data_IF_071752557712
#
_entry.id   IF_071752557712
#
_cell.length_a   1.000
_cell.length_b   1.000
_cell.length_c   1.000
_cell.angle_alpha   90.00
_cell.angle_beta   90.00
_cell.angle_gamma   90.00
#
_symmetry.space_group_name_H-M   'P 1'
#
loop_
_entity.id
_entity.type
_entity.pdbx_description
1 polymer ?
#
# COMPACT_ATOMS: atom_id res chain seq x y z
N UNK A 1 -36.09 -43.93 9.69
CA UNK A 1 -34.83 -43.75 9.55
C UNK A 1 -34.58 -42.70 8.08
N UNK A 2 -34.80 -41.37 8.42
CA UNK A 2 -34.37 -40.45 7.49
C UNK A 2 -33.74 -39.35 7.61
N UNK A 3 -32.49 -38.53 7.11
CA UNK A 3 -32.28 -37.36 7.63
C UNK A 3 -30.60 -37.04 8.60
N UNK A 4 -29.85 -37.32 7.97
CA UNK A 4 -29.05 -36.72 8.39
C UNK A 4 -27.74 -36.62 7.30
N UNK A 5 -27.53 -35.91 6.02
CA UNK A 5 -26.25 -36.26 4.96
C UNK A 5 -26.93 -34.45 4.20
N UNK A 6 -26.91 -33.66 4.58
CA UNK A 6 -26.53 -32.33 3.29
C UNK A 6 -26.37 -31.01 4.39
N UNK A 7 -24.78 -30.83 4.86
CA UNK A 7 -25.07 -29.62 5.35
C UNK A 7 -23.08 -29.34 5.90
N UNK A 8 -22.71 -30.01 4.54
CA UNK A 8 -21.19 -30.17 4.40
C UNK A 8 -20.40 -29.67 3.54
N UNK A 9 -21.14 -29.41 2.48
CA UNK A 9 -20.60 -28.98 0.73
C UNK A 9 -20.61 -26.97 0.99
N UNK A 10 -21.32 -26.77 1.34
CA UNK A 10 -21.03 -25.37 1.60
C UNK A 10 -19.53 -24.22 1.91
N UNK A 11 -19.33 -24.93 3.33
CA UNK A 11 -18.27 -24.26 4.13
C UNK A 11 -16.85 -24.55 3.68
N UNK A 12 -16.90 -25.34 2.66
CA UNK A 12 -15.30 -25.65 2.05
C UNK A 12 -15.39 -24.66 0.68
N UNK A 13 -16.35 -24.12 -0.21
CA UNK A 13 -16.11 -23.23 -1.11
C UNK A 13 -15.98 -21.51 -0.76
N UNK A 14 -16.99 -21.26 0.10
CA UNK A 14 -16.37 -20.10 0.62
C UNK A 14 -14.84 -20.03 1.28
N UNK A 15 -14.50 -20.37 2.00
CA UNK A 15 -13.27 -20.82 2.36
C UNK A 15 -11.89 -20.82 1.12
N UNK A 16 -11.95 -21.52 0.55
CA UNK A 16 -11.49 -21.54 -1.10
C UNK A 16 -11.68 -20.20 -1.77
N UNK A 17 -12.76 -19.38 -1.47
CA UNK A 17 -12.83 -17.92 -2.42
C UNK A 17 -12.09 -17.18 -1.72
N UNK A 18 -12.45 -16.79 0.04
CA UNK A 18 -11.58 -16.12 0.55
C UNK A 18 -9.64 -16.01 0.52
N UNK A 19 -10.05 -17.55 -0.02
CA UNK A 19 -8.31 -17.77 0.22
C UNK A 19 -7.61 -16.85 -0.91
N UNK A 20 -8.36 -17.64 -2.35
CA UNK A 20 -8.01 -16.56 -3.18
C UNK A 20 -8.29 -14.64 -3.27
N UNK A 21 -8.85 -14.24 -2.37
CA UNK A 21 -8.84 -12.70 -2.26
C UNK A 21 -7.72 -11.88 -1.49
N UNK A 22 -6.85 -12.80 -0.80
CA UNK A 22 -6.19 -12.23 0.14
C UNK A 22 -4.80 -13.07 0.38
N UNK A 23 -3.63 -13.17 -0.73
CA UNK A 23 -3.17 -14.16 -1.20
C UNK A 23 -1.38 -13.08 -1.46
N UNK A 24 -0.37 -13.95 -1.46
CA UNK A 24 1.04 -13.55 -2.03
C UNK A 24 1.27 -14.74 -3.08
N UNK A 25 1.63 -14.41 -4.21
CA UNK A 25 1.81 -15.03 -5.20
C UNK A 25 2.90 -14.86 -6.10
N UNK A 26 3.70 -15.78 -6.51
CA UNK A 26 4.80 -15.04 -7.34
C UNK A 26 3.97 -14.48 -8.63
N UNK A 27 4.69 -13.39 -9.40
CA UNK A 27 3.87 -12.09 -10.28
C UNK A 27 3.60 -12.87 -11.79
N UNK A 28 2.42 -12.86 -12.02
CA UNK A 28 1.86 -13.12 -13.34
C UNK A 28 2.68 -12.85 -14.35
N UNK A 29 2.92 -13.68 -15.68
CA UNK A 29 3.95 -12.78 -16.72
C UNK A 29 3.43 -11.83 -17.32
N UNK A 30 2.02 -11.77 -17.72
CA UNK A 30 1.00 -10.40 -17.90
C UNK A 30 1.93 -8.97 -16.93
N UNK A 31 1.57 -9.73 -15.43
CA UNK A 31 1.70 -8.40 -14.68
C UNK A 31 2.94 -7.75 -14.93
N UNK A 32 4.03 -8.71 -14.68
CA UNK A 32 5.78 -8.63 -15.07
C UNK A 32 5.76 -8.04 -15.84
N UNK A 33 5.33 -8.25 -17.48
CA UNK A 33 5.18 -7.66 -18.52
C UNK A 33 4.40 -6.15 -18.52
N UNK A 34 3.63 -5.76 -17.88
CA UNK A 34 3.10 -4.18 -17.48
C UNK A 34 4.08 -3.73 -16.78
N UNK A 35 5.04 -4.08 -16.30
CA UNK A 35 5.97 -3.28 -15.24
C UNK A 35 6.62 -2.89 -15.91
N UNK A 36 7.64 -3.71 -17.29
CA UNK A 36 8.58 -3.44 -17.77
C UNK A 36 8.96 -1.94 -18.45
N UNK A 37 9.63 -1.35 -18.17
CA UNK A 37 10.39 0.20 -18.59
C UNK A 37 9.13 1.20 -17.69
N UNK A 38 8.50 0.90 -16.43
CA UNK A 38 7.86 1.43 -15.90
C UNK A 38 7.86 1.64 -14.03
N UNK A 39 7.37 0.70 -13.81
CA UNK A 39 7.47 0.46 -12.16
C UNK A 39 9.07 -0.49 -11.98
N UNK A 40 9.12 -1.36 -13.27
CA UNK A 40 10.19 -2.40 -13.17
C UNK A 40 11.39 -1.90 -14.12
N UNK A 41 12.52 -1.70 -13.87
CA UNK A 41 14.05 -1.31 -14.76
C UNK A 41 14.83 -2.42 -14.45
N UNK A 42 15.47 -2.72 -15.65
CA UNK A 42 15.93 -4.00 -15.15
C UNK A 42 17.59 -3.32 -14.66
N UNK A 43 18.22 -4.01 -13.67
CA UNK A 43 19.10 -3.75 -12.52
C UNK A 43 19.56 -4.76 -11.60
N UNK A 44 20.75 -4.78 -10.30
CA UNK A 44 21.65 -5.72 -9.98
C UNK A 44 20.96 -5.60 -8.67
N UNK A 45 19.82 -4.88 -8.22
CA UNK A 45 19.62 -4.56 -6.65
C UNK A 45 18.32 -5.40 -6.67
N UNK A 46 17.22 -5.69 -7.15
CA UNK A 46 15.90 -6.34 -7.25
C UNK A 46 15.43 -7.09 -8.11
N UNK A 47 15.30 -8.17 -8.08
CA UNK A 47 14.75 -9.28 -9.16
C UNK A 47 13.52 -9.89 -9.04
N UNK A 48 12.80 -10.42 -10.21
CA UNK A 48 11.31 -11.04 -9.96
C UNK A 48 11.34 -11.92 -9.09
N UNK A 49 12.23 -12.62 -8.59
CA UNK A 49 11.79 -13.94 -7.48
C UNK A 49 12.26 -13.25 -5.94
N UNK A 50 12.47 -11.65 -5.92
CA UNK A 50 12.12 -10.83 -4.77
C UNK A 50 11.28 -10.70 -4.60
N UNK A 51 10.42 -10.06 -5.46
CA UNK A 51 9.15 -9.68 -5.75
C UNK A 51 7.84 -10.71 -5.39
N UNK A 52 6.75 -10.71 -4.58
CA UNK A 52 5.96 -10.98 -4.75
C UNK A 52 4.22 -10.10 -5.37
N UNK A 53 3.24 -10.86 -6.14
CA UNK A 53 2.03 -10.35 -6.25
C UNK A 53 1.29 -10.76 -5.30
N UNK A 54 0.91 -9.59 -4.28
CA UNK A 54 -0.71 -9.53 -3.55
C UNK A 54 -1.74 -9.27 -3.91
N UNK A 55 -2.52 -10.18 -3.22
CA UNK A 55 -4.16 -8.91 -3.51
C UNK A 55 -5.13 -9.32 -2.45
N UNK A 56 -5.40 -8.58 -2.16
CA UNK A 56 -6.00 -8.15 -0.89
C UNK A 56 -7.81 -7.57 -0.93
N UNK A 57 -8.80 -7.81 -0.19
CA UNK A 57 -9.97 -6.87 -0.42
C UNK A 57 -9.80 -5.87 0.61
N UNK A 58 -9.96 -4.48 0.38
CA UNK A 58 -10.37 -3.49 0.78
C UNK A 58 -11.53 -2.72 0.77
N UNK A 59 -12.24 -2.04 1.54
CA UNK A 59 -13.41 -0.93 1.60
C UNK A 59 -13.10 0.58 0.86
N UNK A 60 -13.44 1.21 0.12
CA UNK A 60 -13.53 2.56 -0.40
C UNK A 60 -13.98 3.32 0.53
N UNK A 61 -14.30 4.10 0.39
CA UNK A 61 -14.87 5.21 1.15
C UNK A 61 -16.18 5.51 0.67
N UNK A 62 -17.37 4.69 -0.07
CA UNK A 62 -17.84 4.35 -0.09
C UNK A 62 -19.13 3.43 0.56
N UNK A 63 -18.06 2.53 1.42
CA UNK A 63 -18.47 1.30 1.95
C UNK A 63 -18.51 0.42 0.76
N UNK A 64 -17.62 0.50 -0.04
CA UNK A 64 -17.83 -0.71 -1.24
C UNK A 64 -16.75 -1.51 -1.21
N UNK A 65 -16.75 -3.20 -1.22
CA UNK A 65 -15.92 -4.11 -1.09
C UNK A 65 -15.27 -4.19 -2.52
N UNK A 66 -13.97 -3.67 -2.68
CA UNK A 66 -12.85 -4.03 -3.84
C UNK A 66 -11.81 -5.06 -3.70
N UNK A 67 -11.74 -5.92 -4.73
CA UNK A 67 -9.71 -6.69 -4.59
C UNK A 67 -9.06 -5.35 -5.12
N UNK A 68 -7.84 -5.43 -4.39
CA UNK A 68 -6.79 -4.08 -5.02
C UNK A 68 -5.58 -5.85 -4.83
N UNK A 69 -4.51 -4.69 -5.50
CA UNK A 69 -3.34 -5.52 -6.22
C UNK A 69 -2.20 -4.74 -5.85
N UNK A 70 -1.08 -5.09 -5.06
CA UNK A 70 0.42 -4.87 -4.83
C UNK A 70 1.10 -5.85 -5.65
N UNK A 71 2.30 -5.10 -6.23
CA UNK A 71 3.87 -5.83 -5.85
C UNK A 71 4.61 -5.11 -4.50
N UNK A 72 4.92 -6.27 -3.97
CA UNK A 72 6.13 -6.11 -2.55
C UNK A 72 7.10 -7.08 -2.86
N UNK A 73 8.06 -6.94 -1.92
CA UNK A 73 9.05 -7.83 -1.22
C UNK A 73 8.75 -9.18 -1.26
N UNK A 74 9.20 -9.99 -1.10
CA UNK A 74 8.73 -11.83 -0.86
C UNK A 74 9.09 -11.52 0.74
N UNK A 75 9.30 -10.54 1.85
CA UNK A 75 10.05 -10.55 2.80
C UNK A 75 8.98 -10.03 3.62
N UNK A 76 8.12 -8.85 3.10
CA UNK A 76 7.05 -8.14 3.79
C UNK A 76 5.65 -8.58 2.97
N UNK A 77 5.60 -9.72 2.35
CA UNK A 77 4.39 -9.94 1.51
C UNK A 77 3.07 -10.97 2.40
N UNK A 78 3.35 -11.72 3.04
CA UNK A 78 2.68 -12.48 3.82
C UNK A 78 2.50 -11.13 5.50
N UNK A 79 3.26 -10.18 5.70
CA UNK A 79 2.85 -9.44 6.30
C UNK A 79 1.68 -8.59 5.88
N UNK A 80 1.89 -8.30 5.29
CA UNK A 80 0.94 -7.11 4.03
C UNK A 80 -0.64 -7.96 3.95
N UNK A 81 -0.47 -9.22 3.50
CA UNK A 81 -1.77 -9.86 3.72
C UNK A 81 -2.37 -10.05 5.15
N UNK A 82 -1.96 -10.17 6.06
CA UNK A 82 -2.17 -10.07 7.61
C UNK A 82 -2.60 -9.11 8.08
N UNK A 83 -2.22 -7.69 7.66
CA UNK A 83 -2.38 -6.79 7.92
C UNK A 83 -3.92 -5.92 7.23
N UNK A 84 -3.92 -6.28 6.01
CA UNK A 84 -5.20 -6.09 4.87
C UNK A 84 -6.15 -6.82 5.53
N UNK A 85 -6.27 -8.06 6.05
CA UNK A 85 -7.15 -8.93 6.63
C UNK A 85 -7.65 -8.03 7.64
N UNK A 86 -6.67 -7.77 8.64
CA UNK A 86 -7.22 -7.21 9.63
C UNK A 86 -7.56 -5.92 9.37
N UNK A 87 -7.16 -4.94 8.28
CA UNK A 87 -8.30 -3.50 8.04
C UNK A 87 -9.28 -3.67 7.55
N UNK A 88 -9.60 -4.97 6.85
CA UNK A 88 -10.67 -5.29 5.78
C UNK A 88 -12.11 -5.43 7.08
N UNK A 89 -11.32 -6.33 7.88
CA UNK A 89 -12.47 -6.89 8.98
C UNK A 89 -12.81 -6.10 9.69
N UNK A 90 -11.97 -4.94 10.19
CA UNK A 90 -12.46 -3.89 10.67
C UNK A 90 -12.97 -2.55 9.94
N UNK A 91 -13.53 -2.78 8.45
CA UNK A 91 -13.75 -1.72 7.51
C UNK A 91 -13.09 -0.21 7.56
N UNK A 92 -11.92 -0.82 7.62
CA UNK A 92 -10.78 0.15 7.15
C UNK A 92 -10.82 1.24 6.51
N UNK A 93 -11.08 2.17 5.86
CA UNK A 93 -11.36 2.74 4.53
C UNK A 93 -10.03 2.99 4.12
N UNK A 94 -10.17 2.44 2.44
CA UNK A 94 -8.61 2.38 1.71
C UNK A 94 -9.58 2.87 0.25
N UNK A 95 -9.12 4.47 -0.33
CA UNK A 95 -9.89 4.40 -1.85
C UNK A 95 -9.37 3.75 -2.61
N UNK A 96 -8.39 3.51 -2.93
CA UNK A 96 -7.77 2.43 -4.16
C UNK A 96 -6.42 1.54 -3.88
N UNK A 97 -6.62 0.57 -4.29
CA UNK A 97 -5.36 -0.30 -4.21
C UNK A 97 -4.87 -1.15 -5.67
N UNK A 98 -4.35 -0.22 -6.19
CA UNK A 98 -4.32 -0.50 -7.76
C UNK A 98 -2.78 -0.09 -8.03
N UNK A 99 -2.20 -1.56 -9.38
CA UNK A 99 -1.32 -1.58 -9.69
C UNK A 99 -0.48 0.01 -10.35
N UNK A 100 0.84 0.20 -10.03
CA UNK A 100 0.95 1.79 -10.28
C UNK A 100 1.35 1.96 -11.77
N UNK A 101 1.45 0.93 -12.30
CA UNK A 101 1.15 0.76 -13.81
C UNK A 101 -0.08 1.44 -14.87
N UNK A 102 -1.05 1.50 -14.10
CA UNK A 102 -2.49 2.10 -14.11
C UNK A 102 -2.29 3.49 -14.59
N UNK A 103 -1.43 3.86 -13.61
CA UNK A 103 -0.96 5.63 -13.38
C UNK A 103 0.04 6.27 -14.63
N UNK A 104 0.58 5.17 -15.28
CA UNK A 104 2.28 5.24 -16.04
C UNK A 104 2.96 5.31 -15.25
N UNK A 105 3.01 4.84 -13.68
CA UNK A 105 4.33 4.70 -13.15
C UNK A 105 4.61 6.33 -12.13
N UNK A 106 3.90 7.59 -12.40
CA UNK A 106 3.54 8.36 -12.50
C UNK A 106 3.14 8.79 -10.71
N UNK A 107 3.85 9.00 -10.00
CA UNK A 107 4.16 8.87 -8.41
C UNK A 107 2.81 10.35 -8.24
N UNK A 108 2.98 11.54 -8.95
CA UNK A 108 2.26 12.37 -8.50
C UNK A 108 0.78 11.85 -8.78
N UNK A 109 0.18 11.18 -9.92
CA UNK A 109 -1.24 10.97 -10.39
C UNK A 109 -1.59 9.60 -9.33
N UNK A 110 -0.47 8.73 -9.22
CA UNK A 110 -0.93 7.90 -7.91
C UNK A 110 -1.62 8.79 -6.75
N UNK A 111 -0.97 9.67 -6.33
CA UNK A 111 -1.19 9.59 -5.07
C UNK A 111 -2.01 10.94 -5.23
N UNK A 112 -2.32 11.47 -6.03
CA UNK A 112 -3.62 12.39 -6.44
C UNK A 112 -5.31 11.78 -6.24
N UNK A 113 -4.78 10.42 -7.01
CA UNK A 113 -5.73 9.26 -6.96
C UNK A 113 -6.32 8.58 -5.79
N UNK A 114 -4.97 8.86 -4.76
CA UNK A 114 -4.85 8.65 -3.48
C UNK A 114 -5.13 7.06 -3.32
N UNK A 115 -4.27 6.74 -4.46
CA UNK A 115 -3.84 5.05 -4.37
C UNK A 115 -2.71 4.56 -3.55
N UNK A 116 -3.54 3.80 -2.96
CA UNK A 116 -2.26 3.12 -1.88
C UNK A 116 -1.44 1.92 -2.75
N UNK A 117 0.06 2.29 -2.44
CA UNK A 117 0.83 1.74 -3.62
C UNK A 117 2.40 1.04 -2.58
N UNK A 118 2.97 0.31 -3.34
CA UNK A 118 4.09 -0.25 -3.12
C UNK A 118 5.65 -0.50 -3.56
N UNK A 119 5.32 -1.24 -4.97
CA UNK A 119 6.60 -1.44 -5.48
C UNK A 119 6.95 -0.28 -6.33
N UNK A 120 7.94 0.73 -6.77
CA UNK A 120 8.21 1.51 -7.84
C UNK A 120 9.81 1.21 -8.05
N UNK A 121 10.68 1.31 -9.01
CA UNK A 121 11.75 1.43 -8.94
C UNK A 121 12.10 2.77 -9.02
N UNK A 122 12.61 3.59 -8.20
CA UNK A 122 13.23 4.65 -8.17
C UNK A 122 14.16 4.98 -7.59
N UNK A 123 14.85 6.13 -7.59
CA UNK A 123 15.53 6.64 -6.26
C UNK A 123 15.12 7.96 -5.92
N UNK A 124 15.24 8.10 -4.36
CA UNK A 124 14.93 9.08 -3.73
C UNK A 124 14.58 10.84 -4.08
N UNK A 125 13.57 11.49 -4.21
CA UNK A 125 14.05 12.70 -5.22
C UNK A 125 15.01 13.29 -4.48
N UNK A 126 16.17 13.56 -5.82
CA UNK A 126 17.20 14.58 -5.07
C UNK A 126 18.28 14.06 -4.54
N UNK A 127 18.36 12.67 -4.64
CA UNK A 127 19.45 11.78 -4.05
C UNK A 127 19.54 10.48 -4.87
N UNK A 128 20.99 9.53 -4.42
CA UNK A 128 21.59 8.88 -5.68
C UNK A 128 21.09 7.49 -4.88
N UNK A 129 20.22 7.73 -3.58
CA UNK A 129 19.87 6.45 -3.05
C UNK A 129 18.51 5.84 -3.28
N UNK A 130 18.41 4.50 -3.65
CA UNK A 130 17.09 4.08 -3.89
C UNK A 130 16.54 4.14 -2.66
N UNK A 131 14.70 4.69 -3.10
CA UNK A 131 13.84 4.67 -2.33
C UNK A 131 13.19 3.03 -1.98
N UNK A 132 12.84 2.70 -0.51
CA UNK A 132 12.31 1.58 -0.04
C UNK A 132 11.33 1.14 -0.86
N UNK A 133 10.56 1.81 -1.42
CA UNK A 133 10.17 1.55 -2.87
C UNK A 133 10.20 1.08 -3.73
N UNK A 134 11.53 0.76 -4.16
CA UNK A 134 12.60 0.69 -5.29
C UNK A 134 12.93 -0.62 -4.32
N UNK A 135 13.20 -1.21 -3.49
CA UNK A 135 13.34 -3.11 -2.89
C UNK A 135 11.67 -3.17 -2.80
N UNK A 136 10.67 -2.90 -2.73
CA UNK A 136 9.48 -3.21 -2.60
C UNK A 136 9.43 -3.42 -0.89
N UNK A 137 9.92 -2.43 -0.08
CA UNK A 137 10.07 -2.63 1.21
C UNK A 137 9.01 -1.88 1.88
N UNK A 138 8.57 -0.66 1.10
CA UNK A 138 7.79 0.10 1.42
C UNK A 138 6.08 0.31 1.15
N UNK A 139 5.01 0.79 1.75
CA UNK A 139 3.86 1.44 1.42
C UNK A 139 3.13 2.50 1.72
N UNK A 140 2.69 3.26 0.74
CA UNK A 140 2.02 4.14 0.50
C UNK A 140 0.69 3.93 1.38
N UNK A 141 -0.19 4.61 2.27
CA UNK A 141 -1.73 4.16 2.18
C UNK A 141 -2.49 5.39 2.75
N UNK A 142 -3.60 5.87 1.32
CA UNK A 142 -4.09 6.82 1.20
C UNK A 142 -3.35 8.63 1.20
N UNK A 143 -2.74 8.43 0.27
CA UNK A 143 -1.50 9.31 0.06
C UNK A 143 -1.99 10.60 0.03
N UNK A 144 -3.37 11.22 -0.79
CA UNK A 144 -4.25 11.81 -1.20
C UNK A 144 -4.42 13.04 0.55
N UNK A 145 -4.60 12.13 1.33
CA UNK A 145 -4.84 12.87 3.16
C UNK A 145 -4.04 12.58 3.68
N UNK A 146 -2.64 11.75 3.28
CA UNK A 146 -1.84 11.63 4.43
C UNK A 146 -0.37 11.78 3.48
N UNK A 147 -0.31 13.25 3.16
CA UNK A 147 0.78 13.83 2.36
C UNK A 147 2.66 13.55 3.03
N UNK A 148 3.26 13.78 1.88
CA UNK A 148 4.85 13.89 2.66
C UNK A 148 4.96 15.18 2.44
N UNK A 149 5.43 15.93 4.05
CA UNK A 149 4.95 17.11 4.13
C UNK A 149 6.74 17.40 4.41
N UNK A 150 7.40 18.66 3.55
CA UNK A 150 8.40 19.31 3.24
C UNK A 150 8.27 20.69 4.16
N UNK A 151 9.59 21.26 4.84
CA UNK A 151 9.68 22.81 4.81
C UNK A 151 11.11 22.86 3.91
N UNK A 152 11.01 23.70 3.19
CA UNK A 152 11.72 24.48 2.14
C UNK A 152 12.62 24.98 3.20
N UNK A 153 14.12 25.37 2.88
CA UNK A 153 15.17 26.38 3.75
C UNK A 153 14.84 27.81 3.30
N UNK A 154 13.94 28.26 2.79
CA UNK A 154 12.90 29.39 2.59
C UNK A 154 11.43 29.63 3.01
N UNK A 155 11.36 28.31 3.85
CA UNK A 155 10.32 28.52 4.74
C UNK A 155 8.91 27.93 4.07
N UNK A 156 8.93 27.51 3.25
CA UNK A 156 7.58 27.07 2.18
C UNK A 156 7.63 26.26 2.73
N UNK A 157 6.08 25.40 2.89
CA UNK A 157 6.01 23.71 2.85
C UNK A 157 5.19 23.34 1.38
N UNK A 158 5.86 22.40 1.18
CA UNK A 158 5.63 21.30 0.18
C UNK A 158 4.98 20.06 0.48
N UNK A 159 4.28 19.87 0.14
CA UNK A 159 3.38 18.74 -0.07
C UNK A 159 3.84 17.77 -1.47
N UNK A 160 3.48 16.46 -1.17
CA UNK A 160 2.84 15.46 -2.33
C UNK A 160 1.87 14.53 -1.96
N UNK A 161 1.50 14.39 -1.93
CA UNK A 161 1.52 15.13 -4.02
C UNK A 161 0.64 16.67 -3.32
N UNK A 162 1.39 17.48 -4.71
CA UNK A 162 0.85 18.55 -4.68
C UNK A 162 -0.20 18.91 -4.12
N UNK A 163 -1.47 18.24 -4.54
CA UNK A 163 -2.79 18.58 -4.32
C UNK A 163 -3.45 18.74 -2.96
N UNK A 164 -2.60 17.76 -2.35
CA UNK A 164 -3.14 17.28 -0.43
C UNK A 164 -2.80 18.47 0.55
N UNK A 165 -2.06 20.16 -0.26
CA UNK A 165 -1.96 21.38 0.83
C UNK A 165 -2.63 21.55 1.63
N UNK A 166 -3.61 21.14 1.67
CA UNK A 166 -4.93 21.40 2.79
C UNK A 166 -4.54 20.60 3.97
N UNK A 167 -4.22 19.30 3.74
CA UNK A 167 -4.18 17.96 4.87
C UNK A 167 -2.57 18.34 5.55
N UNK A 168 -1.60 19.20 5.04
CA UNK A 168 -0.26 19.66 5.40
C UNK A 168 -0.46 19.63 7.33
N UNK A 169 -1.54 20.46 7.59
CA UNK A 169 -1.72 20.79 8.98
C UNK A 169 -2.19 19.69 9.54
N UNK A 170 -1.84 18.68 10.21
CA UNK A 170 -2.03 17.81 10.77
C UNK A 170 -2.80 18.50 12.40
N UNK A 171 -2.73 19.25 12.84
CA UNK A 171 -3.03 19.94 14.03
C UNK A 171 -4.98 19.75 13.86
N UNK A 172 -5.43 20.03 12.36
CA UNK A 172 -6.84 19.93 11.99
C UNK A 172 -7.36 19.01 12.17
N UNK A 173 -8.78 18.42 12.19
CA UNK A 173 -9.48 17.38 11.70
C UNK A 173 -9.52 16.97 10.59
N UNK A 174 -10.18 16.16 10.13
CA UNK A 174 -10.06 15.38 8.83
C UNK A 174 -10.26 13.89 8.87
N UNK A 175 -11.06 13.29 7.98
CA UNK A 175 -11.40 11.76 7.67
C UNK A 175 -10.13 10.97 7.04
N UNK A 176 -9.69 10.15 7.51
CA UNK A 176 -8.89 8.95 6.85
C UNK A 176 -7.50 9.69 7.10
N UNK A 177 -7.28 10.68 8.17
CA UNK A 177 -6.10 11.31 8.98
C UNK A 177 -5.23 9.93 9.81
N UNK A 178 -3.72 9.42 8.94
CA UNK A 178 -2.87 8.56 9.72
C UNK A 178 -2.55 8.89 10.67
N UNK A 179 -2.24 8.89 12.38
CA UNK A 179 -1.93 9.00 13.41
C UNK A 179 -1.70 7.90 14.44
N UNK A 180 -1.26 8.58 15.35
CA UNK A 180 -0.43 6.96 15.88
C UNK A 180 -1.66 6.07 16.86
N UNK A 181 -2.91 6.97 17.11
CA UNK A 181 -3.71 5.98 17.34
C UNK A 181 -4.82 5.03 16.33
N UNK A 182 -4.33 5.50 14.78
CA UNK A 182 -5.55 5.31 13.71
C UNK A 182 -4.49 3.76 13.74
N UNK A 183 -5.32 2.87 13.10
CA UNK A 183 -5.65 1.35 13.17
C UNK A 183 -4.46 0.64 12.22
N UNK A 184 -4.29 1.58 11.01
CA UNK A 184 -3.69 0.97 10.13
C UNK A 184 -1.56 1.51 10.68
N UNK A 185 -1.68 2.73 11.39
CA UNK A 185 -0.39 3.05 12.24
C UNK A 185 0.01 1.50 13.01
N UNK A 186 -1.30 1.05 13.90
CA UNK A 186 -0.84 0.04 14.96
C UNK A 186 -0.52 -0.82 14.44
N UNK A 187 -1.65 -1.54 13.20
CA UNK A 187 -1.11 -2.76 12.56
C UNK A 187 0.29 -2.68 12.04
N UNK A 188 0.05 -1.92 10.91
CA UNK A 188 1.82 -1.60 10.52
C UNK A 188 3.14 -1.46 11.31
N UNK A 189 2.92 -0.91 12.83
CA UNK A 189 4.05 -0.88 13.97
C UNK A 189 4.20 -2.14 14.60
N UNK A 190 3.16 -2.56 14.90
CA UNK A 190 3.07 -4.44 15.36
C UNK A 190 3.67 -5.62 14.63
N UNK A 191 3.91 -5.12 13.32
CA UNK A 191 3.84 -5.91 12.02
C UNK A 191 5.81 -5.82 11.67
N UNK A 192 6.49 -4.47 12.13
CA UNK A 192 7.80 -4.38 12.44
C UNK A 192 8.10 -3.40 11.37
N UNK A 193 6.88 -2.05 11.02
CA UNK A 193 7.14 -1.10 10.19
C UNK A 193 7.42 0.16 10.72
N UNK A 194 8.05 0.94 10.07
CA UNK A 194 8.49 2.47 11.08
C UNK A 194 7.59 3.17 9.87
N UNK A 195 6.81 4.07 10.58
CA UNK A 195 5.83 5.08 9.93
C UNK A 195 6.77 6.20 9.74
N UNK A 196 6.87 6.99 8.54
CA UNK A 196 7.23 8.45 8.09
C UNK A 196 6.79 9.46 8.61
N UNK A 197 5.82 9.46 9.32
CA UNK A 197 5.18 10.51 10.20
C UNK A 197 5.89 10.96 11.59
N UNK A 198 6.63 9.89 11.50
CA UNK A 198 7.61 9.85 12.69
C UNK A 198 9.36 10.65 12.99
N UNK A 199 9.51 10.74 11.21
CA UNK A 199 10.77 11.21 10.99
C UNK A 199 10.64 12.88 11.11
N UNK A 200 12.21 12.84 11.65
CA UNK A 200 12.43 14.59 12.45
C UNK A 200 12.73 15.54 11.25
N UNK A 201 12.81 15.50 10.03
CA UNK A 201 12.97 16.60 9.31
C UNK A 201 11.88 16.67 8.27
N UNK A 202 11.54 15.36 7.80
CA UNK A 202 10.67 14.99 6.49
C UNK A 202 9.12 14.11 7.39
N UNK A 203 8.24 14.62 6.85
CA UNK A 203 7.18 14.06 7.49
C UNK A 203 6.84 13.11 6.05
N UNK A 204 6.47 12.32 6.59
CA UNK A 204 5.93 11.49 5.19
C UNK A 204 4.36 10.35 5.68
N UNK A 205 3.46 11.26 6.19
CA UNK A 205 2.21 10.27 7.04
C UNK A 205 1.30 9.32 6.04
N UNK A 206 1.61 8.84 4.60
CA UNK A 206 1.00 7.99 4.03
C UNK A 206 2.28 6.51 3.91
N UNK A 207 3.34 6.90 4.24
CA UNK A 207 5.05 6.02 4.21
C UNK A 207 5.10 5.30 5.31
N UNK A 208 4.70 3.53 5.34
CA UNK A 208 5.37 2.75 6.05
C UNK A 208 6.32 2.38 5.39
N UNK A 209 7.44 2.03 5.85
CA UNK A 209 8.50 1.14 5.46
C UNK A 209 8.76 0.06 6.40
N UNK A 210 9.53 -1.02 5.71
CA UNK A 210 9.98 -2.54 6.22
C UNK A 210 11.51 -2.41 6.71
N UNK A 211 12.67 -2.26 7.39
CA UNK A 211 13.71 -2.22 7.49
C UNK A 211 14.32 -3.52 8.04
#
# INVERSE_FOLDING_TARGET
MRKLLITILSFSSLTLCAQKEFSADTIPDNVWTSMQGKTYIPNDNIQRSDLRYVRVLHWDYDGKSHLGELICNKEIAEKLVVIFKELYAARYPIQHIELPEKYNADDEKQMRANNTSCFCYRQIAGSKRLSYHARGLAIDINPLYNPQVRHTKDGKTVTAPKTAARYADRSKTFKYKITRDDLAYKLFTKHGFQWGGNWKYSKDYQHFEYR
#
